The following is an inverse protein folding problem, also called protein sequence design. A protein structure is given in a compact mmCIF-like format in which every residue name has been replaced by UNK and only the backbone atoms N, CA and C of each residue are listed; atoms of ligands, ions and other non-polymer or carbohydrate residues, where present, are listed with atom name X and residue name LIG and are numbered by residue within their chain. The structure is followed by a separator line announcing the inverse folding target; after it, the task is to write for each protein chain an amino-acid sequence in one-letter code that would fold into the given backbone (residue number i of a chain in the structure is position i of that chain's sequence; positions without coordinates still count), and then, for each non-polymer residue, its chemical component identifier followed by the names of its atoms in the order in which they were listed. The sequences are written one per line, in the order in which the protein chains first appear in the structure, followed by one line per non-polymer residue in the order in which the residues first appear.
data_IF_390993248096
#
_entry.id   IF_390993248096
#
_cell.length_a   1.000
_cell.length_b   1.000
_cell.length_c   1.000
_cell.angle_alpha   90.00
_cell.angle_beta   90.00
_cell.angle_gamma   90.00
#
_symmetry.space_group_name_H-M   'P 1'
#
loop_
_entity.id
_entity.type
_entity.pdbx_description
1 polymer ?
#
# COMPACT_ATOMS: atom_id res chain seq x y z
N UNK A 1 14.39 -15.47 -12.27
CA UNK A 1 13.35 -14.26 -13.42
C UNK A 1 14.09 -12.89 -12.85
N UNK A 2 14.02 -12.31 -14.12
CA UNK A 2 14.65 -11.11 -14.18
C UNK A 2 13.68 -9.92 -13.34
N UNK A 3 12.78 -9.95 -13.71
CA UNK A 3 11.64 -9.41 -13.04
C UNK A 3 10.22 -9.87 -12.87
N UNK A 4 9.56 -9.57 -11.90
CA UNK A 4 8.09 -9.96 -11.53
C UNK A 4 7.30 -8.51 -11.45
N UNK A 5 5.74 -9.41 -12.04
CA UNK A 5 4.64 -8.19 -12.34
C UNK A 5 3.80 -8.55 -11.76
N UNK A 6 2.99 -8.49 -10.34
CA UNK A 6 2.45 -8.82 -9.99
C UNK A 6 1.28 -7.80 -9.11
N UNK A 7 -0.34 -8.44 -8.99
CA UNK A 7 -1.38 -7.86 -8.43
C UNK A 7 -1.68 -9.08 -6.81
N UNK A 8 -1.01 -8.66 -5.99
CA UNK A 8 -1.30 -9.99 -5.33
C UNK A 8 -2.80 -9.65 -4.54
N UNK A 9 -4.06 -10.32 -3.78
CA UNK A 9 -4.65 -9.99 -3.15
C UNK A 9 -4.71 -9.17 -1.83
N UNK A 10 -5.82 -8.40 -1.50
CA UNK A 10 -5.35 -7.34 -0.71
C UNK A 10 -6.42 -7.32 0.54
N UNK A 11 -6.01 -8.13 1.14
CA UNK A 11 -6.45 -8.05 3.09
C UNK A 11 -7.94 -8.94 2.93
N UNK A 12 -9.37 -7.92 2.99
CA UNK A 12 -10.46 -8.31 3.24
C UNK A 12 -10.97 -7.55 1.78
N UNK A 13 -10.55 -7.20 0.80
CA UNK A 13 -11.21 -6.30 -0.23
C UNK A 13 -12.31 -7.20 -1.13
N UNK A 14 -11.15 -8.39 -1.80
CA UNK A 14 -12.01 -9.23 -2.89
C UNK A 14 -12.22 -10.75 -1.91
N UNK A 15 -13.31 -11.30 -1.65
CA UNK A 15 -13.25 -13.27 -1.47
C UNK A 15 -13.57 -13.58 -2.57
N UNK A 16 -12.19 -13.90 -3.88
CA UNK A 16 -12.08 -14.27 -5.00
C UNK A 16 -13.39 -15.87 -5.01
N UNK A 17 -13.02 -16.57 -3.91
CA UNK A 17 -13.79 -17.88 -4.03
C UNK A 17 -15.04 -17.50 -3.74
N UNK A 18 -16.10 -16.31 -3.33
CA UNK A 18 -17.38 -16.17 -3.22
C UNK A 18 -17.18 -15.75 -4.93
N UNK A 19 -16.39 -15.50 -6.02
CA UNK A 19 -16.65 -15.01 -7.11
C UNK A 19 -16.59 -16.07 -8.08
N UNK A 20 -15.58 -17.16 -7.47
CA UNK A 20 -15.67 -18.40 -8.61
C UNK A 20 -17.10 -19.41 -7.99
N UNK A 21 -17.70 -19.52 -7.01
CA UNK A 21 -18.60 -19.69 -6.75
C UNK A 21 -19.73 -20.28 -7.89
N UNK A 22 -20.28 -19.77 -8.81
CA UNK A 22 -20.52 -19.77 -10.23
C UNK A 22 -20.08 -20.28 -10.77
N UNK A 23 -18.75 -20.77 -11.26
CA UNK A 23 -17.99 -21.17 -12.11
C UNK A 23 -17.81 -22.96 -11.56
N UNK A 24 -17.77 -22.71 -10.48
CA UNK A 24 -17.80 -24.39 -9.69
C UNK A 24 -18.65 -25.01 -10.11
N UNK A 25 -20.10 -24.33 -9.76
CA UNK A 25 -21.24 -25.29 -10.03
C UNK A 25 -21.64 -25.31 -11.74
N UNK A 26 -20.97 -24.94 -12.62
CA UNK A 26 -20.97 -24.88 -14.13
C UNK A 26 -19.92 -25.81 -14.06
N UNK A 27 -18.71 -26.14 -14.14
CA UNK A 27 -17.87 -27.04 -14.05
C UNK A 27 -17.13 -28.06 -13.32
N UNK A 28 -18.70 -27.95 -12.49
CA UNK A 28 -18.82 -29.34 -11.44
C UNK A 28 -17.40 -29.63 -10.69
N UNK A 29 -16.65 -27.96 -10.16
CA UNK A 29 -15.43 -28.55 -9.55
C UNK A 29 -15.51 -27.69 -7.86
N UNK A 30 -15.18 -28.44 -7.24
CA UNK A 30 -15.04 -28.35 -5.97
C UNK A 30 -13.76 -27.80 -5.75
N UNK A 31 -13.28 -26.76 -4.90
CA UNK A 31 -12.51 -25.98 -4.52
C UNK A 31 -12.05 -26.36 -3.38
N UNK A 32 -10.93 -25.82 -3.01
CA UNK A 32 -10.13 -25.79 -1.68
C UNK A 32 -9.61 -24.48 -1.08
N UNK A 33 -10.80 -24.01 -0.16
CA UNK A 33 -10.52 -22.55 0.13
C UNK A 33 -9.67 -22.20 0.91
N UNK A 34 -9.22 -23.75 1.81
CA UNK A 34 -7.78 -23.89 2.69
C UNK A 34 -6.60 -22.86 2.31
N UNK A 35 -6.46 -22.72 1.06
CA UNK A 35 -5.08 -21.98 0.45
C UNK A 35 -5.36 -20.88 -0.29
N UNK A 36 -6.93 -20.29 0.09
CA UNK A 36 -7.27 -18.65 -0.75
C UNK A 36 -6.46 -17.57 0.23
N UNK A 37 -5.25 -16.70 -0.53
CA UNK A 37 -4.59 -15.92 0.58
C UNK A 37 -6.30 -14.61 0.51
N UNK A 38 -6.45 -14.66 1.80
CA UNK A 38 -7.65 -13.50 2.30
C UNK A 38 -8.06 -13.14 3.23
N UNK A 39 -7.98 -12.16 3.71
CA UNK A 39 -8.74 -12.05 5.46
C UNK A 39 -9.87 -11.34 5.37
N UNK A 40 -10.88 -12.52 6.15
CA UNK A 40 -11.84 -12.72 6.43
C UNK A 40 -12.57 -12.59 7.22
N UNK A 41 -13.65 -12.01 8.13
CA UNK A 41 -14.44 -12.29 9.44
C UNK A 41 -16.04 -13.27 9.05
N UNK A 42 -16.18 -13.47 7.95
CA UNK A 42 -17.24 -13.73 7.65
C UNK A 42 -17.56 -15.40 7.11
N UNK A 43 -16.64 -15.95 7.50
CA UNK A 43 -16.82 -17.73 8.02
C UNK A 43 -16.31 -18.17 8.82
N UNK A 44 -17.22 -19.57 9.56
CA UNK A 44 -16.45 -19.57 10.68
C UNK A 44 -14.56 -20.62 9.82
N UNK A 45 -13.27 -20.72 10.96
CA UNK A 45 -12.39 -21.01 10.34
C UNK A 45 -11.98 -19.59 9.79
N UNK A 46 -11.29 -18.60 10.43
CA UNK A 46 -11.53 -17.39 10.38
C UNK A 46 -9.78 -17.38 9.79
N UNK A 47 -9.42 -16.81 8.53
CA UNK A 47 -8.30 -16.35 7.81
C UNK A 47 -8.64 -14.81 8.69
N UNK A 48 -7.48 -14.74 9.60
CA UNK A 48 -7.30 -12.96 10.11
C UNK A 48 -6.18 -12.39 9.62
N UNK A 49 -5.68 -11.04 10.15
CA UNK A 49 -4.86 -10.57 9.59
C UNK A 49 -3.54 -11.41 9.57
N UNK A 50 -3.23 -11.93 10.85
CA UNK A 50 -2.09 -12.52 10.78
C UNK A 50 -1.67 -14.13 10.11
N UNK A 51 -2.74 -14.56 9.70
CA UNK A 51 -2.54 -15.63 8.99
C UNK A 51 -2.96 -15.25 7.46
N UNK A 52 -3.15 -13.94 7.16
CA UNK A 52 -3.22 -13.69 5.22
C UNK A 52 -1.72 -12.96 5.36
N UNK A 53 -1.05 -12.23 6.56
CA UNK A 53 0.49 -11.99 6.46
C UNK A 53 1.26 -12.99 6.25
N UNK A 54 1.18 -14.51 7.29
CA UNK A 54 1.81 -15.36 7.05
C UNK A 54 1.97 -16.39 5.85
N UNK A 55 0.70 -16.03 5.04
CA UNK A 55 0.57 -16.90 4.06
C UNK A 55 1.05 -15.75 2.70
N UNK A 56 0.73 -14.58 2.73
CA UNK A 56 1.66 -13.64 1.89
C UNK A 56 3.42 -13.99 1.98
N UNK A 57 3.80 -14.21 3.07
CA UNK A 57 5.27 -14.01 3.40
C UNK A 57 5.85 -15.38 2.75
N UNK A 58 4.70 -16.51 2.82
CA UNK A 58 5.00 -18.06 2.31
C UNK A 58 5.47 -17.61 0.73
N UNK A 59 4.21 -17.13 0.34
CA UNK A 59 4.36 -16.88 -1.67
C UNK A 59 5.62 -16.09 -1.48
N UNK A 60 5.57 -14.87 -1.01
CA UNK A 60 6.93 -14.23 -1.51
C UNK A 60 8.14 -15.08 -1.14
N UNK A 61 8.37 -15.36 -0.39
CA UNK A 61 9.54 -16.37 0.12
C UNK A 61 9.92 -17.24 -1.37
N UNK A 62 9.18 -18.04 -1.78
CA UNK A 62 8.87 -18.73 -3.39
C UNK A 62 9.49 -17.57 -4.33
N UNK A 63 8.67 -16.81 -4.56
CA UNK A 63 8.95 -15.96 -5.73
C UNK A 63 10.32 -15.29 -5.86
N UNK A 64 10.65 -14.44 -4.24
CA UNK A 64 12.15 -14.32 -4.24
C UNK A 64 13.27 -15.36 -4.49
N UNK A 65 13.03 -16.57 -4.05
CA UNK A 65 13.56 -17.46 -4.24
C UNK A 65 14.18 -17.89 -5.91
N UNK A 66 13.39 -17.77 -6.46
CA UNK A 66 13.53 -17.69 -7.95
C UNK A 66 13.88 -16.33 -8.67
N UNK A 67 13.85 -15.32 -7.70
CA UNK A 67 14.23 -14.46 -8.57
C UNK A 67 15.76 -14.46 -8.54
N UNK A 68 16.69 -13.95 -9.88
CA UNK A 68 17.82 -13.97 -9.72
C UNK A 68 18.63 -12.57 -8.68
N UNK A 69 19.73 -12.35 -8.62
CA UNK A 69 19.83 -11.22 -7.70
C UNK A 69 20.32 -9.88 -8.42
N UNK A 70 19.83 -8.94 -7.86
CA UNK A 70 19.41 -7.41 -8.14
C UNK A 70 18.18 -7.16 -8.99
N UNK A 71 17.57 -8.69 -9.31
CA UNK A 71 16.44 -7.95 -10.08
C UNK A 71 14.70 -7.28 -9.64
N UNK A 72 14.09 -6.86 -10.59
CA UNK A 72 13.11 -5.86 -9.92
C UNK A 72 11.76 -7.22 -9.58
N UNK A 73 11.06 -6.80 -8.51
CA UNK A 73 9.76 -7.04 -8.55
C UNK A 73 8.41 -5.55 -8.41
N UNK A 74 7.78 -5.24 -9.35
CA UNK A 74 6.96 -4.44 -9.54
C UNK A 74 5.31 -4.72 -9.08
N UNK A 75 4.94 -4.26 -7.74
CA UNK A 75 3.73 -5.06 -7.35
C UNK A 75 2.35 -3.55 -7.00
N UNK A 76 1.64 -4.21 -7.86
CA UNK A 76 0.13 -3.52 -7.29
C UNK A 76 -0.15 -3.63 -6.20
N UNK A 77 -0.30 -2.48 -5.23
CA UNK A 77 -1.25 -2.54 -4.34
C UNK A 77 -1.22 -1.35 -3.44
N UNK A 78 -2.99 -1.55 -3.30
CA UNK A 78 -3.76 -0.26 -2.23
C UNK A 78 -4.43 -1.08 -1.30
N UNK A 79 -4.24 0.23 -0.58
CA UNK A 79 -4.94 0.13 1.21
C UNK A 79 -4.90 1.92 1.62
N UNK A 80 -6.41 2.20 2.44
CA UNK A 80 -6.27 3.40 2.92
C UNK A 80 -5.75 3.09 4.06
N UNK A 81 -5.45 1.95 4.87
CA UNK A 81 -5.04 1.69 6.08
C UNK A 81 -3.94 2.00 6.24
N UNK A 82 -2.77 2.75 6.34
CA UNK A 82 -1.57 2.95 6.40
C UNK A 82 -0.64 2.32 6.97
N UNK A 83 -1.09 1.59 8.21
CA UNK A 83 -0.87 0.36 9.29
C UNK A 83 -0.51 -1.04 8.19
N UNK A 84 -2.16 -1.20 7.16
CA UNK A 84 -1.85 -2.35 6.00
C UNK A 84 -0.73 -2.07 5.12
N UNK A 85 -0.58 -1.26 4.59
CA UNK A 85 0.55 -0.92 3.66
C UNK A 85 2.17 -0.87 4.72
N UNK A 86 2.32 -0.80 5.79
CA UNK A 86 3.54 -0.68 6.84
C UNK A 86 3.59 -2.41 7.09
N UNK A 87 2.98 -2.92 7.40
CA UNK A 87 2.87 -4.38 7.21
C UNK A 87 2.84 -5.57 6.15
N UNK A 88 2.57 -5.19 5.12
CA UNK A 88 2.87 -5.43 3.65
C UNK A 88 4.61 -5.30 3.33
N UNK A 89 4.81 -3.85 3.25
CA UNK A 89 6.17 -3.74 3.02
C UNK A 89 6.75 -4.66 4.00
N UNK A 90 6.79 -4.75 5.49
CA UNK A 90 7.78 -5.18 6.30
C UNK A 90 7.79 -6.68 6.04
N UNK A 91 6.40 -7.29 5.04
CA UNK A 91 6.84 -8.60 5.03
C UNK A 91 7.67 -8.87 3.89
N UNK A 92 7.25 -8.10 2.35
CA UNK A 92 8.36 -8.28 1.90
C UNK A 92 9.52 -7.79 1.87
N UNK A 93 9.60 -7.16 2.58
CA UNK A 93 11.50 -6.85 2.83
C UNK A 93 11.75 -7.63 3.73
N UNK A 94 10.96 -8.51 4.51
CA UNK A 94 11.56 -9.73 5.23
C UNK A 94 11.82 -10.77 4.59
N UNK A 95 11.40 -10.99 3.38
CA UNK A 95 11.52 -11.80 2.60
C UNK A 95 12.52 -11.72 1.38
N UNK A 96 13.26 -10.11 1.27
CA UNK A 96 14.69 -10.10 0.65
C UNK A 96 14.58 -8.95 -0.54
N UNK A 97 13.36 -8.60 -0.22
CA UNK A 97 12.61 -7.18 -1.45
C UNK A 97 13.22 -6.00 -1.00
N UNK A 98 14.11 -5.12 -1.40
CA UNK A 98 14.42 -3.76 -0.93
C UNK A 98 13.44 -2.51 -1.84
N UNK A 99 12.72 -2.33 -0.88
CA UNK A 99 11.85 -0.96 -1.39
C UNK A 99 12.48 0.28 -1.75
N UNK A 100 11.89 0.21 -3.03
CA UNK A 100 13.05 1.44 -4.11
C UNK A 100 11.85 2.64 -4.30
N UNK A 101 10.75 2.34 -4.66
CA UNK A 101 9.98 3.64 -4.82
C UNK A 101 8.71 3.25 -5.22
N UNK A 102 7.81 3.92 -5.35
CA UNK A 102 6.43 3.80 -5.12
C UNK A 102 5.74 4.89 -6.03
N UNK A 103 5.27 4.31 -7.25
CA UNK A 103 4.28 5.38 -8.27
C UNK A 103 2.87 5.32 -8.55
N UNK A 104 2.82 6.48 -8.30
CA UNK A 104 0.84 6.92 -8.64
C UNK A 104 0.74 6.76 -9.84
N UNK A 105 -0.44 5.80 -9.65
CA UNK A 105 -1.21 5.95 -11.12
C UNK A 105 -2.60 6.61 -11.28
N UNK A 106 -2.72 7.84 -11.69
CA UNK A 106 -3.77 8.29 -12.08
C UNK A 106 -5.08 7.75 -12.56
N UNK A 107 -6.13 7.74 -12.34
CA UNK A 107 -7.30 6.91 -13.05
C UNK A 107 -7.84 8.31 -14.01
N UNK A 108 -8.41 7.89 -14.85
CA UNK A 108 -9.10 8.74 -15.61
C UNK A 108 -10.66 9.13 -15.56
N UNK A 109 -11.05 8.30 -14.64
CA UNK A 109 -12.32 8.33 -14.44
C UNK A 109 -12.65 7.34 -13.00
N UNK A 110 -13.51 8.73 -11.97
CA UNK A 110 -13.45 7.95 -10.66
C UNK A 110 -14.25 6.71 -10.54
N UNK A 111 -14.36 6.19 -9.70
CA UNK A 111 -15.31 5.15 -9.50
C UNK A 111 -16.63 6.16 -8.46
N UNK A 112 -17.51 5.30 -8.94
CA UNK A 112 -18.74 5.72 -7.76
C UNK A 112 -18.59 6.42 -6.70
N UNK A 113 -17.86 5.11 -5.88
CA UNK A 113 -17.56 5.40 -4.97
C UNK A 113 -16.38 6.65 -3.92
N UNK A 114 -16.11 7.06 -5.46
CA UNK A 114 -14.49 7.90 -5.11
C UNK A 114 -15.49 9.29 -5.27
N UNK A 115 -16.79 9.47 -6.33
CA UNK A 115 -17.56 10.82 -6.37
C UNK A 115 -18.36 10.35 -5.03
N UNK A 116 -18.88 9.80 -4.29
CA UNK A 116 -19.62 9.59 -3.42
C UNK A 116 -18.71 10.15 -2.01
N UNK A 117 -17.41 9.71 -1.84
CA UNK A 117 -16.82 9.99 -0.95
C UNK A 117 -16.07 11.27 -0.70
N UNK A 118 -16.27 11.78 0.50
CA UNK A 118 -15.70 13.31 1.25
C UNK A 118 -14.20 13.11 0.34
N UNK A 119 -13.49 14.48 0.51
CA UNK A 119 -12.50 14.97 0.31
C UNK A 119 -11.14 14.48 0.76
N UNK A 120 -11.49 13.58 1.68
CA UNK A 120 -9.92 12.30 2.22
C UNK A 120 -10.01 11.21 1.20
N UNK A 121 -10.35 10.76 0.45
CA UNK A 121 -10.36 9.65 -0.20
C UNK A 121 -9.05 9.77 -1.18
N UNK A 122 -8.36 9.23 -0.81
CA UNK A 122 -6.81 9.23 -1.94
C UNK A 122 -7.54 7.72 -2.91
N UNK A 123 -7.32 9.13 -4.29
CA UNK A 123 -7.88 8.53 -5.31
C UNK A 123 -6.18 8.41 -5.94
N UNK A 124 -7.23 6.95 -6.93
CA UNK A 124 -5.26 6.93 -7.80
C UNK A 124 -5.38 5.24 -7.34
N UNK A 125 -4.26 4.25 -8.18
CA UNK A 125 -3.84 3.05 -8.03
C UNK A 125 -2.20 3.24 -7.52
N UNK A 126 -1.21 2.19 -6.72
CA UNK A 126 -0.01 2.62 -6.67
C UNK A 126 1.08 1.02 -7.10
N UNK A 127 2.08 1.58 -7.61
CA UNK A 127 2.87 0.76 -7.86
C UNK A 127 4.04 0.88 -7.45
N UNK A 128 4.69 -0.57 -6.27
CA UNK A 128 5.49 -0.67 -5.52
C UNK A 128 6.31 -1.20 -5.96
N UNK A 129 7.75 -0.32 -6.34
CA UNK A 129 9.19 -0.93 -7.00
C UNK A 129 10.12 -1.46 -6.17
N UNK A 130 10.30 -3.03 -6.02
CA UNK A 130 11.37 -3.53 -5.29
C UNK A 130 12.63 -3.62 -5.95
N UNK A 131 13.89 -4.15 -5.51
CA UNK A 131 14.65 -5.03 -5.69
C UNK A 131 15.19 -6.25 -4.89
N UNK A 132 15.46 -7.04 -5.08
CA UNK A 132 16.19 -8.35 -4.37
C UNK A 132 17.23 -8.02 -3.75
N UNK A 133 17.54 -8.29 -2.59
CA UNK A 133 18.28 -8.19 -1.75
C UNK A 133 19.18 -9.22 -1.21
N UNK A 134 20.25 -9.46 -1.15
CA UNK A 134 20.53 -10.64 -0.44
C UNK A 134 21.21 -10.54 1.10
N UNK A 135 20.78 -9.04 1.68
CA UNK A 135 21.17 -8.93 2.80
C UNK A 135 19.46 -7.92 3.37
N UNK A 136 18.80 -8.34 4.53
CA UNK A 136 17.39 -7.81 5.15
C UNK A 136 18.00 -6.79 5.61
N UNK A 137 17.56 -5.90 5.33
CA UNK A 137 17.63 -4.56 6.00
C UNK A 137 16.12 -4.49 7.15
N UNK A 138 16.72 -4.70 8.38
CA UNK A 138 15.29 -4.77 9.39
C UNK A 138 15.14 -3.36 9.80
N UNK A 139 14.07 -2.92 9.27
CA UNK A 139 13.60 -1.92 9.50
C UNK A 139 12.27 -1.79 11.07
N UNK A 140 12.93 -0.84 12.01
CA UNK A 140 12.11 -0.90 13.06
C UNK A 140 11.16 0.04 12.75
N UNK A 141 10.14 -0.38 13.61
CA UNK A 141 9.03 0.86 13.68
C UNK A 141 9.18 1.39 14.99
N UNK A 142 8.84 2.42 14.86
CA UNK A 142 8.96 3.57 15.75
C UNK A 142 7.58 3.79 16.77
N UNK A 143 7.33 4.44 17.79
CA UNK A 143 6.29 5.03 18.40
C UNK A 143 5.91 6.18 17.62
N UNK A 144 4.32 6.36 18.36
CA UNK A 144 4.18 7.80 17.31
C UNK A 144 4.49 8.73 18.27
N UNK A 145 5.04 9.51 17.11
CA UNK A 145 5.73 10.89 17.69
C UNK A 145 5.41 11.75 16.40
N UNK A 146 4.31 12.78 17.15
CA UNK A 146 3.81 13.97 16.14
C UNK A 146 5.00 14.89 15.96
N UNK A 147 5.50 15.58 16.34
CA UNK A 147 6.41 16.11 16.34
C UNK A 147 7.51 15.82 15.04
N UNK A 148 8.29 14.55 14.93
CA UNK A 148 8.66 14.14 13.86
C UNK A 148 7.86 13.83 12.57
N UNK A 149 6.51 12.84 12.97
CA UNK A 149 5.69 12.90 11.89
C UNK A 149 5.86 14.09 10.98
N UNK A 150 5.07 15.14 11.93
CA UNK A 150 4.94 16.29 11.39
C UNK A 150 6.13 17.23 10.54
N UNK A 151 7.06 16.74 10.91
CA UNK A 151 8.44 17.27 10.20
C UNK A 151 9.01 16.38 8.95
N UNK A 152 8.59 15.29 8.62
CA UNK A 152 8.92 14.05 7.59
C UNK A 152 7.79 14.81 6.68
N UNK A 153 6.44 14.79 7.31
CA UNK A 153 5.75 15.18 6.23
C UNK A 153 5.49 16.55 5.61
N UNK A 154 6.36 17.72 6.04
CA UNK A 154 6.55 19.24 6.08
C UNK A 154 7.39 18.88 4.85
N UNK A 155 8.62 18.44 5.82
CA UNK A 155 9.60 18.55 4.97
C UNK A 155 9.77 17.98 3.04
N UNK A 156 9.01 16.68 3.24
CA UNK A 156 8.49 16.33 2.00
C UNK A 156 7.55 16.92 1.17
N UNK A 157 6.27 17.22 1.80
CA UNK A 157 5.35 17.87 1.06
C UNK A 157 6.11 19.30 0.04
N UNK A 158 7.04 20.11 1.13
CA UNK A 158 7.48 21.32 0.30
C UNK A 158 8.28 21.10 -0.55
N UNK A 159 9.44 19.69 -0.34
CA UNK A 159 10.33 19.79 -1.75
C UNK A 159 9.54 18.85 -2.74
N UNK A 160 8.45 18.66 -2.72
CA UNK A 160 7.70 17.90 -3.74
C UNK A 160 6.75 19.13 -4.60
N UNK A 161 6.18 20.02 -3.90
CA UNK A 161 5.45 21.12 -4.02
C UNK A 161 6.52 21.89 -4.98
N UNK A 162 7.51 22.17 -4.34
CA UNK A 162 8.83 22.80 -4.96
C UNK A 162 9.40 22.71 -6.65
N UNK A 163 9.55 21.21 -6.47
CA UNK A 163 9.61 20.49 -7.75
C UNK A 163 8.47 20.28 -9.04
N UNK A 164 7.18 20.12 -8.36
CA UNK A 164 6.30 19.89 -9.60
C UNK A 164 5.18 21.09 -9.51
N UNK A 165 5.39 21.75 -8.36
CA UNK A 165 4.48 23.33 -8.67
C UNK A 165 3.06 23.17 -7.87
N UNK A 166 2.52 21.54 -8.80
CA UNK A 166 1.24 21.28 -7.84
C UNK A 166 1.43 19.82 -7.80
N UNK A 167 0.44 19.08 -6.36
CA UNK A 167 0.38 17.74 -5.95
C UNK A 167 -1.05 17.87 -5.15
N UNK A 168 -1.80 17.49 -5.44
CA UNK A 168 -3.16 16.40 -4.22
C UNK A 168 -2.62 15.96 -3.65
N UNK A 169 -3.22 15.13 -2.61
CA UNK A 169 -2.60 14.47 -1.35
C UNK A 169 -2.03 12.83 -2.22
N UNK A 170 -2.84 12.25 -2.61
CA UNK A 170 -2.81 11.08 -3.26
C UNK A 170 -1.29 10.74 -3.81
N UNK A 171 -0.82 11.91 -4.85
CA UNK A 171 0.50 12.41 -5.24
C UNK A 171 1.37 12.14 -4.41
N UNK A 172 1.24 13.18 -3.59
CA UNK A 172 2.31 13.25 -2.68
C UNK A 172 2.46 12.16 -1.76
N UNK A 173 1.55 11.50 -1.44
CA UNK A 173 1.70 9.92 -0.74
C UNK A 173 1.93 8.86 -1.43
N UNK A 174 1.87 8.63 -2.69
CA UNK A 174 2.41 7.76 -3.57
C UNK A 174 3.73 7.96 -4.26
N UNK A 175 3.87 9.04 -4.35
CA UNK A 175 5.13 9.48 -4.83
C UNK A 175 6.40 9.31 -3.89
N UNK A 176 6.33 9.00 -2.68
CA UNK A 176 7.56 8.86 -2.16
C UNK A 176 7.46 9.27 -0.78
N UNK A 177 6.43 9.76 0.15
CA UNK A 177 6.00 10.31 1.19
C UNK A 177 6.03 8.92 1.74
N UNK A 178 4.91 7.87 1.37
CA UNK A 178 4.69 6.31 2.06
C UNK A 178 6.25 5.92 2.28
N UNK A 179 7.27 5.59 1.53
CA UNK A 179 8.56 5.56 1.17
C UNK A 179 9.76 6.00 2.89
N UNK A 180 9.28 7.55 2.87
CA UNK A 180 9.87 7.93 3.45
C UNK A 180 9.46 8.01 5.06
N UNK A 181 8.01 7.84 5.27
CA UNK A 181 7.88 7.57 6.44
C UNK A 181 8.25 6.12 7.01
N UNK A 182 7.71 4.94 6.22
CA UNK A 182 8.37 3.91 5.99
C UNK A 182 10.21 3.58 6.85
N UNK A 183 10.82 3.87 5.91
CA UNK A 183 12.03 4.21 6.07
C UNK A 183 12.63 5.04 7.88
N UNK A 184 12.15 5.91 7.64
CA UNK A 184 12.32 6.06 9.18
C UNK A 184 11.17 5.41 10.35
N UNK A 185 10.65 5.18 9.99
CA UNK A 185 9.72 3.40 11.22
C UNK A 185 8.70 4.15 11.55
N UNK A 186 7.88 5.27 10.81
CA UNK A 186 6.78 5.99 11.41
C UNK A 186 5.36 5.79 11.00
N UNK A 187 5.65 4.90 9.69
CA UNK A 187 4.43 4.77 8.64
C UNK A 187 3.91 3.46 9.32
N UNK A 188 3.53 2.65 10.55
CA UNK A 188 3.00 1.75 10.96
C UNK A 188 2.34 2.31 12.22
N UNK A 189 2.85 3.48 12.72
CA UNK A 189 1.95 4.24 14.03
C UNK A 189 1.33 5.28 13.18
N UNK A 190 1.10 5.74 12.16
CA UNK A 190 -0.35 6.23 11.05
C UNK A 190 -1.70 5.10 10.78
N UNK A 191 -2.54 5.54 11.32
CA UNK A 191 -3.95 4.43 11.38
C UNK A 191 -4.10 4.27 10.01
N UNK A 192 -4.53 5.82 9.23
CA UNK A 192 -5.05 6.16 7.97
C UNK A 192 -4.52 6.62 7.37
N UNK A 193 -4.56 7.65 5.68
CA UNK A 193 -4.49 8.62 4.79
C UNK A 193 -5.31 10.19 5.82
N UNK A 194 -6.02 9.81 6.37
CA UNK A 194 -6.72 10.93 6.64
C UNK A 194 -5.97 11.72 7.87
N UNK A 195 -4.93 10.92 8.52
CA UNK A 195 -4.21 11.70 9.82
C UNK A 195 -3.33 12.56 8.98
N UNK A 196 -2.52 11.97 7.63
CA UNK A 196 -1.86 12.78 6.68
C UNK A 196 -2.28 14.06 6.10
N UNK A 197 -3.87 13.80 6.08
CA UNK A 197 -4.67 15.14 5.21
C UNK A 197 -4.55 15.92 6.52
N UNK A 198 -4.85 15.38 8.20
CA UNK A 198 -5.49 16.21 8.84
C UNK A 198 -3.82 16.80 9.37
N UNK A 199 -2.53 16.75 9.23
CA UNK A 199 -1.26 17.37 9.17
C UNK A 199 -0.94 18.07 8.48
N UNK A 200 -1.52 17.64 7.05
CA UNK A 200 -0.97 18.60 6.06
C UNK A 200 -1.65 20.29 6.13
N UNK A 201 -3.32 19.70 6.33
CA UNK A 201 -4.61 21.20 6.75
C UNK A 201 -3.68 22.68 7.49
N UNK A 202 -2.57 21.92 8.58
CA UNK A 202 -2.17 22.77 9.33
C UNK A 202 -1.10 24.35 8.68
N UNK A 203 -0.44 23.56 7.46
CA UNK A 203 0.12 24.47 6.20
C UNK A 203 -0.62 25.01 4.83
N UNK A 204 -1.25 24.05 4.52
CA UNK A 204 -1.73 24.05 3.59
C UNK A 204 -2.88 24.39 3.38
N UNK A 205 -3.87 24.81 2.23
CA UNK A 205 -5.04 24.85 1.86
C UNK A 205 -5.51 23.72 0.88
N UNK A 206 -6.34 23.16 0.74
CA UNK A 206 -6.84 22.32 -0.46
C UNK A 206 -7.76 22.61 -1.13
N UNK A 207 -7.25 22.99 -2.38
CA UNK A 207 -8.71 23.63 -3.23
C UNK A 207 -9.61 22.59 -3.88
N UNK A 208 -10.99 22.74 -3.75
CA UNK A 208 -12.15 22.00 -3.84
C UNK A 208 -12.18 21.29 -5.03
N UNK A 209 -11.97 22.22 -5.99
CA UNK A 209 -11.86 21.57 -7.12
C UNK A 209 -11.14 20.65 -7.56
N UNK A 210 -10.18 21.31 -7.98
CA UNK A 210 -8.86 20.60 -8.38
C UNK A 210 -8.32 19.45 -7.16
N UNK A 211 -8.21 19.95 -5.70
CA UNK A 211 -7.74 18.76 -4.50
C UNK A 211 -6.33 19.33 -4.58
N UNK A 212 -5.65 20.08 -5.19
CA UNK A 212 -4.42 20.56 -4.83
C UNK A 212 -3.97 21.45 -3.90
N UNK A 213 -2.68 20.57 -3.12
CA UNK A 213 -2.13 21.72 -2.29
C UNK A 213 -2.02 23.03 -2.02
N UNK A 214 -2.31 24.01 -1.54
CA UNK A 214 -2.19 25.96 -1.81
C UNK A 214 -1.15 25.92 -0.41
N UNK A 215 -0.35 26.35 -0.42
CA UNK A 215 0.74 27.06 0.84
C UNK A 215 -0.32 28.12 1.21
N UNK A 216 -0.43 27.89 2.63
CA UNK A 216 -1.56 29.23 3.32
C UNK A 216 -0.69 30.48 3.60
#
# INVERSE_FOLDING_TARGET
MNLIFTDPPYYDQVAYSEYLAIWEFFLSYKKNNQFELIQTNRRKGIKDKDAYLINLKKCFKIIVKKMKNDSQAIIYFKDSKLKNVNDFLNVLSSCGLDFIKQEHILKKKYTYKQNTTKETTVTGDSLFYFKKVNKIKKLINKKYDIQKIENIIFQFTKKYLHKNKTANIAQILDNGLIKELFINGYLGSLKDSNMIYKILNKKYLIDKNSRNLIEK
#
